data_IF_832687183781
#
_entry.id   IF_832687183781
#
_cell.length_a   1.000
_cell.length_b   1.000
_cell.length_c   1.000
_cell.angle_alpha   90.00
_cell.angle_beta   90.00
_cell.angle_gamma   90.00
#
_symmetry.space_group_name_H-M   'P 1'
#
loop_
_entity.id
_entity.type
_entity.pdbx_description
1 polymer ?
#
# COMPACT_ATOMS: atom_id res chain seq x y z
N UNK A 1 70.65 -21.83 -5.32
CA UNK A 1 69.92 -20.85 -5.03
C UNK A 1 68.24 -20.74 -5.62
N UNK A 2 67.23 -21.70 -5.54
CA UNK A 2 66.27 -21.56 -6.13
C UNK A 2 65.19 -21.63 -5.06
N UNK A 3 64.69 -20.07 -4.43
CA UNK A 3 63.25 -20.12 -3.63
C UNK A 3 62.43 -20.66 -4.35
N UNK A 4 61.76 -21.83 -3.85
CA UNK A 4 60.40 -21.71 -3.92
C UNK A 4 59.52 -21.09 -3.00
N UNK A 5 59.01 -19.81 -3.81
CA UNK A 5 57.80 -18.81 -3.47
C UNK A 5 56.49 -19.67 -3.02
N UNK A 6 55.99 -20.40 -2.25
CA UNK A 6 55.15 -21.15 -1.76
C UNK A 6 54.14 -20.23 -1.33
N UNK A 7 53.56 -19.20 -1.90
CA UNK A 7 52.28 -18.63 -1.69
C UNK A 7 51.03 -19.47 -1.00
N UNK A 8 50.97 -20.81 -0.06
CA UNK A 8 49.74 -21.63 0.35
C UNK A 8 48.81 -20.14 0.13
N UNK A 9 47.83 -20.74 -0.93
CA UNK A 9 46.58 -19.90 -1.17
C UNK A 9 45.55 -20.43 -0.07
N UNK A 10 45.51 -19.83 0.96
CA UNK A 10 44.66 -20.76 1.85
C UNK A 10 43.06 -20.84 1.38
N UNK A 11 42.24 -21.57 1.48
CA UNK A 11 41.26 -21.71 1.11
C UNK A 11 39.88 -20.76 1.99
N UNK A 12 39.79 -19.87 1.34
CA UNK A 12 38.17 -19.09 2.64
C UNK A 12 37.58 -19.93 2.55
N UNK A 13 36.71 -20.25 3.30
CA UNK A 13 35.42 -21.09 4.44
C UNK A 13 34.37 -20.67 3.52
N UNK A 14 33.86 -21.30 3.09
CA UNK A 14 32.54 -20.61 2.25
C UNK A 14 31.20 -21.36 3.56
N UNK A 15 30.83 -20.09 4.14
CA UNK A 15 29.84 -20.42 5.09
C UNK A 15 28.54 -20.73 4.26
N UNK A 16 28.75 -22.52 4.68
CA UNK A 16 27.27 -22.92 3.76
C UNK A 16 26.15 -22.15 5.18
N UNK A 17 25.17 -21.24 4.35
CA UNK A 17 23.63 -20.78 4.96
C UNK A 17 22.91 -22.15 5.37
N UNK A 18 22.57 -22.60 6.62
CA UNK A 18 22.00 -24.36 7.14
C UNK A 18 20.44 -23.72 6.94
N UNK A 19 20.06 -24.76 6.66
CA UNK A 19 18.89 -25.42 6.03
C UNK A 19 17.47 -24.85 7.32
N UNK A 20 18.54 -25.05 8.62
CA UNK A 20 17.39 -24.38 9.92
C UNK A 20 17.36 -22.66 9.97
N UNK A 21 18.40 -22.12 9.53
CA UNK A 21 19.21 -20.79 9.84
C UNK A 21 17.70 -19.95 8.62
N UNK A 22 17.63 -20.56 7.76
CA UNK A 22 16.53 -20.31 6.45
C UNK A 22 15.21 -21.04 7.34
N UNK A 23 14.69 -21.91 7.68
CA UNK A 23 13.42 -22.68 8.37
C UNK A 23 12.60 -21.49 9.48
N UNK A 24 13.72 -20.96 10.18
CA UNK A 24 13.50 -20.37 11.65
C UNK A 24 12.50 -18.87 11.21
N UNK A 25 13.37 -18.21 10.03
CA UNK A 25 13.15 -16.82 9.32
C UNK A 25 11.76 -16.83 8.98
N UNK A 26 11.52 -18.02 7.95
CA UNK A 26 9.94 -18.24 7.28
C UNK A 26 9.34 -18.39 8.30
N UNK A 27 9.29 -18.71 9.66
CA UNK A 27 7.96 -19.40 9.92
C UNK A 27 8.29 -18.11 11.53
N UNK A 28 8.90 -17.33 11.57
CA UNK A 28 8.99 -15.98 12.31
C UNK A 28 7.73 -15.18 11.26
N UNK A 29 8.00 -14.97 10.25
CA UNK A 29 7.84 -14.26 9.22
C UNK A 29 6.24 -14.71 9.12
N UNK A 30 5.89 -16.04 8.80
CA UNK A 30 4.62 -16.60 8.74
C UNK A 30 3.86 -16.16 10.16
N UNK A 31 4.25 -16.27 11.21
CA UNK A 31 3.41 -16.50 12.09
C UNK A 31 3.16 -14.56 11.79
N UNK A 32 3.85 -13.07 11.82
CA UNK A 32 3.71 -12.12 11.96
C UNK A 32 2.51 -11.75 11.08
N UNK A 33 2.89 -12.24 9.27
CA UNK A 33 1.98 -11.88 8.43
C UNK A 33 0.42 -12.44 8.64
N UNK A 34 0.05 -13.33 9.48
CA UNK A 34 -0.85 -14.28 9.93
C UNK A 34 -1.68 -13.18 10.73
N UNK A 35 -0.80 -12.47 11.37
CA UNK A 35 -1.95 -11.80 12.42
C UNK A 35 -1.36 -10.03 11.50
N UNK A 36 -1.16 -9.72 10.51
CA UNK A 36 -0.88 -8.64 9.80
C UNK A 36 -2.22 -8.06 8.96
N UNK A 37 -1.96 -9.65 7.97
CA UNK A 37 -3.26 -9.44 7.15
C UNK A 37 -4.39 -9.50 7.37
N UNK A 38 -5.41 -9.87 8.41
CA UNK A 38 -6.60 -9.68 8.88
C UNK A 38 -6.48 -8.17 9.35
N UNK A 39 -5.36 -7.50 10.10
CA UNK A 39 -5.57 -6.34 9.95
C UNK A 39 -5.72 -5.54 8.77
N UNK A 40 -4.86 -5.71 8.25
CA UNK A 40 -4.43 -5.08 6.91
C UNK A 40 -5.98 -4.82 6.25
N UNK A 41 -6.55 -5.99 5.74
CA UNK A 41 -8.00 -6.00 4.96
C UNK A 41 -8.97 -5.20 5.86
N UNK A 42 -8.87 -5.20 6.85
CA UNK A 42 -9.81 -3.97 7.69
C UNK A 42 -9.72 -3.09 7.72
N UNK A 43 -8.70 -2.78 7.70
CA UNK A 43 -8.07 -1.40 7.80
C UNK A 43 -8.67 -0.82 6.00
N UNK A 44 -8.11 -1.36 5.17
CA UNK A 44 -7.73 -0.66 3.50
C UNK A 44 -9.94 -0.68 3.56
N UNK A 45 -10.84 -1.53 4.35
CA UNK A 45 -12.14 -1.60 4.24
C UNK A 45 -12.99 -0.45 4.82
N UNK A 46 -12.06 0.27 5.79
CA UNK A 46 -12.42 1.28 6.93
C UNK A 46 -11.64 2.44 6.09
N UNK A 47 -10.53 2.36 5.47
CA UNK A 47 -10.18 3.28 4.77
C UNK A 47 -11.02 3.98 3.47
N UNK A 48 -11.61 2.93 2.78
CA UNK A 48 -12.46 3.22 1.59
C UNK A 48 -14.34 3.42 1.97
N UNK A 49 -14.17 3.22 3.22
CA UNK A 49 -15.73 3.96 3.80
C UNK A 49 -15.28 5.43 4.09
N UNK A 50 -14.26 5.64 4.70
CA UNK A 50 -13.84 7.21 5.17
C UNK A 50 -13.66 7.82 3.78
N UNK A 51 -12.83 7.54 2.73
CA UNK A 51 -12.96 8.18 1.66
C UNK A 51 -14.41 8.47 0.85
N UNK A 52 -15.13 7.17 0.89
CA UNK A 52 -16.29 7.42 0.40
C UNK A 52 -17.66 8.50 1.01
N UNK A 53 -17.73 8.81 2.59
CA UNK A 53 -17.66 9.28 3.15
C UNK A 53 -17.25 11.19 3.10
N UNK A 54 -15.74 10.87 2.68
CA UNK A 54 -15.56 12.49 2.51
C UNK A 54 -15.76 12.76 0.87
N UNK A 55 -15.75 11.85 0.46
CA UNK A 55 -16.79 12.31 -0.98
C UNK A 55 -18.11 12.70 -0.68
N UNK A 56 -18.95 11.95 -0.59
CA UNK A 56 -20.36 12.44 -0.24
C UNK A 56 -20.55 13.54 0.48
N UNK A 57 -19.61 14.25 1.58
CA UNK A 57 -19.30 15.44 2.42
C UNK A 57 -18.96 16.42 1.29
N UNK A 58 -17.95 15.83 0.77
CA UNK A 58 -17.67 17.28 -0.37
C UNK A 58 -18.71 17.68 -1.74
N UNK A 59 -19.39 16.93 -1.86
CA UNK A 59 -20.61 16.89 -2.70
C UNK A 59 -21.06 17.80 -1.61
N UNK A 60 -21.45 16.87 -1.16
CA UNK A 60 -23.07 17.60 0.01
C UNK A 60 -22.75 19.37 0.23
N UNK A 61 -21.52 19.87 0.69
CA UNK A 61 -20.94 21.14 0.85
C UNK A 61 -20.85 21.92 -0.66
N UNK A 62 -20.61 21.34 -1.66
CA UNK A 62 -20.50 22.13 -2.93
C UNK A 62 -21.94 22.23 -3.15
N UNK A 63 -22.74 21.61 -3.32
CA UNK A 63 -24.31 21.38 -3.95
C UNK A 63 -24.95 22.51 -2.74
N UNK A 64 -24.44 22.49 -1.01
CA UNK A 64 -24.92 23.62 -0.54
C UNK A 64 -24.50 24.96 -0.86
N UNK A 65 -23.53 25.12 -0.96
CA UNK A 65 -22.60 26.50 -1.77
C UNK A 65 -23.22 27.07 -3.02
N UNK A 66 -23.45 26.06 -3.71
CA UNK A 66 -24.36 26.21 -5.39
C UNK A 66 -25.44 27.06 -4.64
N UNK A 67 -26.64 26.40 -3.96
CA UNK A 67 -27.62 26.49 -3.77
C UNK A 67 -28.00 28.06 -2.99
N UNK A 68 -26.95 28.24 -2.23
CA UNK A 68 -26.62 29.82 -1.14
C UNK A 68 -26.36 31.14 -2.46
N UNK A 69 -25.45 30.65 -3.81
CA UNK A 69 -25.04 31.37 -4.31
C UNK A 69 -26.73 31.93 -5.63
N UNK A 70 -27.21 30.57 -5.56
CA UNK A 70 -28.63 30.61 -6.77
C UNK A 70 -29.03 30.48 -6.60
N UNK A 71 -29.51 31.07 -5.08
CA UNK A 71 -31.51 31.46 -4.51
C UNK A 71 -32.42 30.04 -4.61
N UNK A 72 -31.19 28.96 -3.88
CA UNK A 72 -31.79 27.71 -3.47
C UNK A 72 -31.97 26.70 -4.16
N UNK A 73 -31.66 26.92 -5.80
CA UNK A 73 -31.74 26.05 -6.79
C UNK A 73 -30.38 25.02 -6.70
N UNK A 74 -30.98 23.72 -6.46
CA UNK A 74 -29.48 22.60 -7.01
C UNK A 74 -29.33 22.22 -7.90
N UNK A 75 -27.90 21.66 -8.13
CA UNK A 75 -27.60 21.29 -9.85
C UNK A 75 -28.69 20.39 -10.09
N UNK A 76 -29.02 20.74 -11.30
CA UNK A 76 -30.03 19.94 -12.37
C UNK A 76 -29.23 18.88 -12.73
N UNK A 77 -29.63 17.90 -12.46
CA UNK A 77 -29.13 16.43 -13.29
C UNK A 77 -28.89 16.24 -14.91
N UNK A 78 -30.20 17.08 -15.20
CA UNK A 78 -30.46 17.35 -16.83
C UNK A 78 -28.72 18.01 -17.69
N UNK A 79 -28.02 18.64 -16.69
CA UNK A 79 -26.95 19.27 -17.23
C UNK A 79 -25.80 18.19 -17.83
N UNK A 80 -25.78 17.27 -16.94
CA UNK A 80 -24.70 16.32 -16.90
C UNK A 80 -23.86 15.79 -19.15
N UNK A 81 -25.56 15.57 -19.68
CA UNK A 81 -25.42 15.26 -21.03
C UNK A 81 -24.05 16.53 -21.97
N UNK A 82 -24.11 17.42 -21.32
CA UNK A 82 -23.31 18.89 -21.83
C UNK A 82 -21.97 19.01 -21.46
N UNK A 83 -21.53 18.47 -20.21
CA UNK A 83 -20.02 17.92 -19.46
C UNK A 83 -19.64 17.04 -19.87
N UNK A 84 -19.79 15.93 -20.68
CA UNK A 84 -19.48 14.63 -21.22
C UNK A 84 -19.25 14.79 -22.61
N UNK A 85 -19.56 16.28 -23.22
CA UNK A 85 -19.23 16.75 -25.04
C UNK A 85 -18.14 17.58 -25.05
N UNK A 86 -17.69 18.35 -23.84
CA UNK A 86 -16.70 19.18 -24.29
C UNK A 86 -15.49 17.70 -23.57
#
# INVERSE_FOLDING_TARGET
MHRQNATCVQPVPVTSFTLIELLVVIAIIAILAALLLPALRQARERAEIVACQSHQRQLAIAALVYADDWGGWLPNRRDRQLVDRL
#
